data_IF_617515247876
#
_entry.id   IF_617515247876
#
_cell.length_a   1.000
_cell.length_b   1.000
_cell.length_c   1.000
_cell.angle_alpha   90.00
_cell.angle_beta   90.00
_cell.angle_gamma   90.00
#
_symmetry.space_group_name_H-M   'P 1'
#
loop_
_entity.id
_entity.type
_entity.pdbx_description
1 polymer ?
#
# COMPACT_ATOMS: atom_id res chain seq x y z
N UNK A 1 11.76 11.08 3.59
CA UNK A 1 12.68 10.54 3.00
C UNK A 1 12.13 9.51 3.26
N UNK A 2 12.85 8.17 2.08
CA UNK A 2 11.91 6.66 2.22
C UNK A 2 12.93 6.69 3.38
N UNK A 3 11.71 6.05 4.76
CA UNK A 3 12.14 4.92 5.61
C UNK A 3 12.35 3.77 4.36
N UNK A 4 13.06 2.66 5.07
CA UNK A 4 13.12 1.10 4.83
C UNK A 4 11.67 0.60 5.40
N UNK A 5 10.79 1.06 5.94
CA UNK A 5 9.55 0.93 6.24
C UNK A 5 8.89 0.25 5.02
N UNK A 6 7.85 -0.97 5.61
CA UNK A 6 7.10 -1.59 4.62
C UNK A 6 5.58 -0.74 4.83
N UNK A 7 5.55 -0.17 3.61
CA UNK A 7 3.70 0.02 3.52
C UNK A 7 2.61 -0.62 2.84
N UNK A 8 1.05 -0.17 3.41
CA UNK A 8 0.41 -0.96 2.43
C UNK A 8 -0.43 0.13 1.80
N UNK A 9 -0.44 -0.31 0.85
CA UNK A 9 -1.86 0.78 -0.34
C UNK A 9 -2.83 0.44 -0.44
N UNK A 10 -3.89 1.04 -0.47
CA UNK A 10 -5.13 0.87 -1.38
C UNK A 10 -5.08 1.42 -2.54
N UNK A 11 -5.29 0.95 -3.79
CA UNK A 11 -5.23 1.61 -5.07
C UNK A 11 -6.14 1.42 -6.07
N UNK A 12 -6.59 2.34 -7.31
CA UNK A 12 -6.84 1.77 -8.43
C UNK A 12 -5.98 1.49 -9.39
N UNK A 13 -6.17 0.41 -10.24
CA UNK A 13 -5.07 0.48 -11.63
C UNK A 13 -5.93 0.96 -12.53
N UNK A 14 -5.11 1.63 -13.66
CA UNK A 14 -5.42 2.52 -14.66
C UNK A 14 -6.67 2.15 -15.25
N UNK A 15 -7.13 0.76 -15.45
CA UNK A 15 -7.60 -0.15 -15.90
C UNK A 15 -9.28 -0.98 -15.24
N UNK A 16 -8.98 -0.31 -13.96
CA UNK A 16 -10.01 -1.26 -13.15
C UNK A 16 -10.63 -0.34 -12.38
N UNK A 17 -12.11 -0.06 -12.22
CA UNK A 17 -12.65 0.04 -11.22
C UNK A 17 -12.52 -0.28 -9.80
N UNK A 18 -12.14 -1.69 -9.60
CA UNK A 18 -11.96 -2.29 -8.61
C UNK A 18 -10.62 -1.75 -7.82
N UNK A 19 -11.03 -1.53 -6.36
CA UNK A 19 -9.61 -1.56 -5.11
C UNK A 19 -8.93 -2.45 -4.93
N UNK A 20 -7.82 -2.45 -4.90
CA UNK A 20 -7.03 -3.56 -4.99
C UNK A 20 -5.61 -3.05 -4.43
N UNK A 21 -5.28 -3.54 -3.25
CA UNK A 21 -4.38 -3.80 -2.24
C UNK A 21 -2.61 -4.24 -2.48
N UNK A 22 -2.06 -3.61 -2.19
CA UNK A 22 -0.54 -3.99 -2.91
C UNK A 22 0.35 -3.53 -0.92
N UNK A 23 1.51 -4.49 -1.18
CA UNK A 23 2.24 -3.79 -0.36
C UNK A 23 3.86 -3.16 -1.02
N UNK A 24 4.83 -2.41 -0.49
CA UNK A 24 5.82 -2.07 -1.26
C UNK A 24 7.07 -1.81 0.46
N UNK A 25 7.81 -1.77 -0.06
CA UNK A 25 9.34 -1.44 0.85
C UNK A 25 9.41 -0.10 0.33
N UNK A 26 9.48 1.21 0.64
CA UNK A 26 9.89 2.56 0.52
C UNK A 26 11.21 2.63 -0.32
N UNK A 27 12.02 1.46 0.28
CA UNK A 27 13.45 1.81 -0.28
C UNK A 27 13.37 1.62 -1.71
N UNK A 28 12.68 0.74 -2.13
CA UNK A 28 12.65 0.03 -3.57
C UNK A 28 12.29 1.03 -4.75
N UNK A 29 11.64 1.91 -4.76
CA UNK A 29 10.90 2.88 -5.86
C UNK A 29 10.65 4.15 -5.84
N UNK A 30 11.68 4.74 -6.44
CA UNK A 30 11.97 6.01 -7.05
C UNK A 30 10.83 7.00 -7.58
N UNK A 31 9.54 6.71 -7.45
CA UNK A 31 8.61 7.92 -8.22
C UNK A 31 7.34 7.71 -7.00
N UNK A 32 7.98 8.23 -5.54
CA UNK A 32 6.38 8.57 -4.97
C UNK A 32 6.90 10.46 -4.44
N UNK A 33 6.00 11.03 -4.93
CA UNK A 33 6.06 12.62 -4.79
C UNK A 33 4.75 12.68 -4.13
N UNK A 34 4.83 13.46 -2.83
CA UNK A 34 4.32 13.75 -1.76
C UNK A 34 3.03 14.77 -2.33
N UNK A 35 1.69 14.57 -2.54
CA UNK A 35 0.64 15.18 -3.20
C UNK A 35 0.20 15.24 -4.36
N UNK A 36 0.54 13.82 -5.11
CA UNK A 36 -0.26 13.68 -6.44
C UNK A 36 -0.66 12.09 -6.01
N UNK A 37 -1.80 12.01 -6.74
CA UNK A 37 -2.40 10.39 -6.49
C UNK A 37 -2.07 9.07 -7.27
N UNK A 38 -1.33 10.10 -8.55
CA UNK A 38 -0.33 9.23 -9.09
C UNK A 38 0.67 8.72 -9.15
N UNK A 39 0.96 7.05 -8.83
CA UNK A 39 2.35 6.71 -8.52
C UNK A 39 3.14 5.21 -8.86
N UNK A 40 4.33 5.30 -9.50
CA UNK A 40 4.87 4.36 -9.89
C UNK A 40 5.25 3.50 -9.23
N UNK A 41 4.93 2.02 -9.18
CA UNK A 41 5.24 1.39 -8.03
C UNK A 41 5.48 -0.32 -8.90
N UNK A 42 6.67 -0.72 -8.70
CA UNK A 42 7.39 -1.63 -9.38
C UNK A 42 7.07 -1.52 -10.90
N UNK A 43 6.88 -0.80 -11.43
CA UNK A 43 7.01 -0.24 -12.67
C UNK A 43 5.15 -0.36 -13.58
N UNK A 44 4.46 -0.32 -12.33
CA UNK A 44 2.92 -0.82 -12.48
C UNK A 44 2.50 0.74 -12.01
N UNK A 45 1.79 1.22 -12.65
CA UNK A 45 1.01 2.97 -12.05
C UNK A 45 -0.19 2.46 -11.50
N UNK A 46 -0.46 3.21 -10.06
CA UNK A 46 -0.94 2.69 -9.08
C UNK A 46 -1.46 4.31 -9.18
N UNK A 47 -3.42 4.40 -9.21
CA UNK A 47 -4.26 5.61 -8.39
C UNK A 47 -3.97 5.72 -6.77
N UNK A 48 -3.50 6.18 -6.05
CA UNK A 48 -3.29 5.67 -4.83
C UNK A 48 -4.27 6.33 -3.81
N UNK A 49 -4.92 5.44 -3.41
CA UNK A 49 -6.43 6.22 -2.59
C UNK A 49 -5.84 6.36 -1.11
N UNK A 50 -5.41 5.21 -0.64
CA UNK A 50 -4.88 5.66 0.69
C UNK A 50 -3.49 4.58 0.94
N UNK A 51 -2.64 4.86 2.28
CA UNK A 51 -1.88 4.45 2.71
C UNK A 51 -1.44 4.26 4.12
N UNK A 52 -0.91 3.11 4.56
CA UNK A 52 -0.58 3.00 5.92
C UNK A 52 1.16 2.71 6.29
N UNK A 53 1.52 3.44 6.94
CA UNK A 53 3.09 3.13 7.44
C UNK A 53 3.10 1.56 8.21
N UNK A 54 3.42 0.61 8.04
CA UNK A 54 3.68 -0.66 8.65
C UNK A 54 5.22 0.04 9.07
N UNK A 55 5.07 -0.14 10.70
CA UNK A 55 5.79 -0.21 11.75
C UNK A 55 6.94 -1.22 12.43
N UNK A 56 6.25 -2.37 12.21
CA UNK A 56 7.10 -3.71 12.60
C UNK A 56 8.21 -3.71 11.52
N UNK A 57 9.00 -4.94 11.80
CA UNK A 57 10.05 -5.09 10.88
C UNK A 57 10.46 -6.22 10.28
N UNK A 58 9.27 -7.18 9.77
CA UNK A 58 9.28 -8.04 8.86
C UNK A 58 8.07 -7.37 7.97
N UNK A 59 7.59 -7.61 7.18
CA UNK A 59 7.06 -7.67 5.50
C UNK A 59 5.35 -7.85 6.68
N UNK A 60 4.76 -6.79 6.15
CA UNK A 60 3.42 -7.27 7.09
C UNK A 60 2.70 -7.98 6.15
N UNK A 61 1.47 -8.88 6.68
CA UNK A 61 0.28 -9.57 6.49
C UNK A 61 -0.65 -8.45 5.29
N UNK A 62 -1.14 -8.43 4.11
CA UNK A 62 -2.16 -7.82 3.47
C UNK A 62 -3.50 -8.09 4.29
N UNK A 63 -4.11 -6.90 4.96
CA UNK A 63 -5.32 -6.33 5.13
C UNK A 63 -6.72 -7.19 4.06
N UNK A 64 -7.45 -7.50 4.43
CA UNK A 64 -8.61 -7.90 3.32
C UNK A 64 -9.34 -6.36 3.11
N UNK A 65 -9.64 -6.22 1.33
CA UNK A 65 -10.24 -4.90 1.49
C UNK A 65 -11.82 -5.08 0.74
N UNK A 66 -12.74 -3.93 0.95
CA UNK A 66 -13.55 -4.11 0.31
C UNK A 66 -13.56 -3.21 -1.16
N UNK A 67 -13.31 -4.40 -1.71
CA UNK A 67 -13.14 -3.77 -4.01
C UNK A 67 -13.74 -2.60 -4.17
N UNK A 68 -14.99 -2.30 -3.73
CA UNK A 68 -15.88 -1.61 -4.47
C UNK A 68 -15.84 -0.60 -3.63
N UNK A 69 -15.79 -0.07 -2.28
CA UNK A 69 -15.46 0.88 -1.43
C UNK A 69 -13.68 1.32 -1.02
N UNK A 70 -12.86 0.38 -0.81
CA UNK A 70 -11.37 0.97 -0.68
C UNK A 70 -11.57 0.91 0.76
N UNK A 71 -12.28 0.45 1.21
CA UNK A 71 -12.49 0.24 2.93
C UNK A 71 -11.36 -1.50 3.48
N UNK A 72 -10.18 -1.50 4.11
CA UNK A 72 -10.32 -2.41 5.02
C UNK A 72 -11.46 -2.43 5.27
N UNK A 73 -11.69 -4.28 5.77
CA UNK A 73 -12.82 -4.64 6.20
C UNK A 73 -12.58 -6.00 6.80
N UNK A 74 -11.10 -6.64 7.15
CA UNK A 74 -10.00 -7.12 8.18
C UNK A 74 -8.72 -6.70 7.96
N UNK A 75 -8.12 -6.28 9.40
CA UNK A 75 -6.81 -6.38 9.73
C UNK A 75 -6.62 -7.16 10.68
N UNK A 76 -6.26 -8.47 10.58
CA UNK A 76 -5.66 -9.18 11.36
C UNK A 76 -4.62 -8.57 12.39
N UNK A 77 -5.04 -8.92 13.99
CA UNK A 77 -4.04 -8.23 14.45
C UNK A 77 -2.45 -8.43 14.29
N UNK A 78 -1.38 -7.75 13.65
CA UNK A 78 -0.37 -8.05 13.12
C UNK A 78 0.78 -7.90 14.50
N UNK A 79 0.87 -9.45 15.22
CA UNK A 79 1.71 -9.32 16.43
C UNK A 79 2.87 -9.46 15.53
N UNK A 80 3.62 -7.89 15.86
CA UNK A 80 5.49 -7.74 15.59
C UNK A 80 6.02 -9.06 16.57
N UNK A 81 6.55 -9.97 16.26
CA UNK A 81 7.82 -11.00 17.22
C UNK A 81 8.41 -10.23 17.90
N UNK A 82 8.21 -10.27 19.40
CA UNK A 82 8.82 -9.67 20.47
C UNK A 82 10.38 -10.24 20.42
#
# INVERSE_FOLDING_TARGET
>A
MPDNKWYIAIVKKERTDDFSIIKFNFKDKLVWSVGVPYHIINGVWYIVNSYYRWDGDNEPQIPTIDKNIGEITDWKEQKGTE
#
